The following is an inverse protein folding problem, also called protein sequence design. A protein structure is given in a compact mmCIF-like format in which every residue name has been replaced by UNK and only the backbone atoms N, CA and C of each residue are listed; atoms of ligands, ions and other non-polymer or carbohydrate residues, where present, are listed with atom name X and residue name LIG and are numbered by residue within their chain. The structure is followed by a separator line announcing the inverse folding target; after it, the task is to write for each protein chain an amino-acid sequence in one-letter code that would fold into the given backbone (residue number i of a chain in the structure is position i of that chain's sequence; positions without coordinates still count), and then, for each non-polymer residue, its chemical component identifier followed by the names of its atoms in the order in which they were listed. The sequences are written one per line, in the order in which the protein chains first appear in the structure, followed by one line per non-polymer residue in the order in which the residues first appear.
data_IF_585480015943
#
_entry.id   IF_585480015943
#
_cell.length_a   1.000
_cell.length_b   1.000
_cell.length_c   1.000
_cell.angle_alpha   90.00
_cell.angle_beta   90.00
_cell.angle_gamma   90.00
#
_symmetry.space_group_name_H-M   'P 1'
#
loop_
_entity.id
_entity.type
_entity.pdbx_description
1 polymer ?
#
# COMPACT_ATOMS: atom_id res chain seq x y z
N UNK A 1 73.68 89.23 25.11
CA UNK A 1 74.16 89.80 24.26
C UNK A 1 72.78 90.18 23.13
N UNK A 2 71.87 90.96 22.94
CA UNK A 2 71.14 90.77 22.20
C UNK A 2 72.13 92.10 21.26
N UNK A 3 72.34 91.19 19.72
CA UNK A 3 73.17 91.94 18.85
C UNK A 3 71.62 92.37 17.94
N UNK A 4 70.86 93.37 17.98
CA UNK A 4 70.19 94.19 16.83
C UNK A 4 70.75 94.45 15.86
N UNK A 5 71.10 93.52 14.54
CA UNK A 5 70.74 93.75 13.39
C UNK A 5 69.52 94.20 12.55
N UNK A 6 69.58 95.52 12.06
CA UNK A 6 68.27 95.60 11.51
C UNK A 6 67.88 94.17 10.53
N UNK A 7 67.39 93.63 10.53
CA UNK A 7 66.86 92.83 9.75
C UNK A 7 66.03 93.31 8.27
N UNK A 8 66.55 93.36 7.19
CA UNK A 8 65.59 93.62 5.72
C UNK A 8 64.65 93.15 5.85
N UNK A 9 63.51 93.83 5.68
CA UNK A 9 62.05 93.20 5.69
C UNK A 9 62.37 92.54 4.36
N UNK A 10 62.09 91.21 4.87
CA UNK A 10 62.19 89.86 3.58
C UNK A 10 60.62 90.49 3.41
N UNK A 11 60.48 90.85 2.05
CA UNK A 11 59.23 90.75 1.65
C UNK A 11 58.70 89.78 0.88
N UNK A 12 57.80 88.96 1.60
CA UNK A 12 57.56 87.93 1.52
C UNK A 12 56.12 87.65 0.79
N UNK A 13 56.12 87.31 -0.43
CA UNK A 13 54.80 87.07 -1.20
C UNK A 13 53.51 86.68 -0.48
N UNK A 14 52.28 86.97 -0.29
CA UNK A 14 50.78 86.38 0.35
C UNK A 14 50.60 84.69 0.14
N UNK A 15 51.31 84.52 -1.30
CA UNK A 15 51.37 82.58 -1.53
C UNK A 15 52.45 82.20 -0.52
N UNK A 16 53.68 82.83 -0.46
CA UNK A 16 54.68 82.25 -0.04
C UNK A 16 54.46 82.45 1.84
N UNK A 17 53.87 83.51 2.00
CA UNK A 17 53.28 83.45 3.71
C UNK A 17 52.40 82.46 4.22
N UNK A 18 51.61 82.49 3.52
CA UNK A 18 50.13 81.49 3.68
C UNK A 18 50.80 79.89 3.57
N UNK A 19 51.78 79.55 2.56
CA UNK A 19 52.53 77.92 2.71
C UNK A 19 53.34 78.08 3.99
N UNK A 20 54.20 79.13 4.18
CA UNK A 20 54.51 78.73 5.12
C UNK A 20 54.18 78.70 6.82
N UNK A 21 53.16 79.31 6.66
CA UNK A 21 52.27 79.29 7.82
C UNK A 21 51.19 78.04 8.09
N UNK A 22 51.27 77.43 7.02
CA UNK A 22 50.32 75.77 6.67
C UNK A 22 51.43 75.10 6.96
N UNK A 23 52.66 75.29 6.91
CA UNK A 23 53.91 73.83 7.04
C UNK A 23 54.11 74.40 8.56
N UNK A 24 54.34 75.33 9.22
CA UNK A 24 54.27 75.61 10.93
C UNK A 24 52.93 74.90 11.69
N UNK A 25 52.38 75.57 10.89
CA UNK A 25 50.91 74.75 11.49
C UNK A 25 50.87 72.99 11.48
N UNK A 26 50.75 72.48 10.33
CA UNK A 26 51.00 71.24 10.35
C UNK A 26 52.35 70.39 10.93
N UNK A 27 53.33 70.85 10.85
CA UNK A 27 54.34 70.31 11.75
C UNK A 27 54.28 70.68 13.17
N UNK A 28 53.95 71.47 14.02
CA UNK A 28 53.86 71.52 15.33
C UNK A 28 52.54 71.37 15.82
N UNK A 29 51.58 71.14 15.48
CA UNK A 29 50.16 70.83 15.78
C UNK A 29 49.63 69.55 15.45
N UNK A 30 50.01 69.19 14.45
CA UNK A 30 49.58 67.62 13.39
C UNK A 30 48.42 67.69 14.02
N UNK A 31 47.73 65.71 13.74
CA UNK A 31 46.43 64.92 14.21
C UNK A 31 46.02 65.57 15.73
N UNK A 32 45.28 65.90 15.72
CA UNK A 32 44.37 66.31 16.80
C UNK A 32 43.16 65.92 16.59
N UNK A 33 42.45 65.81 18.45
CA UNK A 33 41.41 65.29 18.39
C UNK A 33 40.29 66.33 18.87
N UNK A 34 38.95 66.74 18.45
CA UNK A 34 38.37 68.04 18.88
C UNK A 34 36.74 67.83 18.80
N UNK A 35 36.73 67.67 20.31
CA UNK A 35 34.97 67.68 20.16
C UNK A 35 34.43 69.16 19.76
N UNK A 36 33.34 69.36 19.29
CA UNK A 36 32.13 70.19 19.17
C UNK A 36 30.89 70.34 18.23
N UNK A 37 30.57 71.14 18.12
CA UNK A 37 28.90 71.01 17.70
C UNK A 37 28.97 71.32 16.52
N UNK A 38 28.35 70.39 15.08
CA UNK A 38 28.79 70.77 13.65
C UNK A 38 27.76 71.71 13.66
N UNK A 39 28.10 73.17 12.91
CA UNK A 39 26.96 73.81 12.34
C UNK A 39 27.31 74.23 10.83
N UNK A 40 26.09 74.39 10.16
CA UNK A 40 26.03 75.03 8.42
C UNK A 40 26.85 73.65 7.60
N UNK A 41 26.20 72.53 8.01
CA UNK A 41 26.42 71.67 7.03
C UNK A 41 26.12 71.45 5.99
N UNK A 42 27.09 71.21 5.00
CA UNK A 42 26.80 71.23 3.38
C UNK A 42 27.89 69.92 2.90
N UNK A 43 26.84 69.22 2.24
CA UNK A 43 27.86 68.36 1.45
C UNK A 43 27.40 68.30 -0.05
N UNK A 44 28.77 68.61 -0.14
CA UNK A 44 28.97 69.57 -1.43
C UNK A 44 28.66 68.53 -3.04
N UNK A 45 28.56 69.22 -4.23
CA UNK A 45 28.10 67.83 -5.31
C UNK A 45 29.75 66.86 -5.62
N UNK A 46 30.80 67.47 -5.34
CA UNK A 46 31.42 66.45 -5.47
C UNK A 46 31.76 65.52 -4.48
N UNK A 47 31.02 65.46 -3.66
CA UNK A 47 30.83 64.31 -2.50
C UNK A 47 31.83 64.67 -1.08
N UNK A 48 32.12 65.58 -1.21
CA UNK A 48 33.01 66.61 0.24
C UNK A 48 32.21 66.98 1.10
N UNK A 49 32.29 66.94 2.33
CA UNK A 49 31.43 67.49 3.52
C UNK A 49 32.01 68.93 3.98
N UNK A 50 31.93 69.84 4.18
CA UNK A 50 32.41 71.13 4.96
C UNK A 50 31.11 71.56 5.93
N UNK A 51 31.49 71.36 7.08
CA UNK A 51 30.96 71.97 8.64
C UNK A 51 31.85 73.10 8.84
N UNK A 52 31.20 73.94 10.12
CA UNK A 52 32.01 74.35 11.09
C UNK A 52 31.57 74.08 12.59
N UNK A 53 32.77 73.60 13.09
CA UNK A 53 32.90 72.75 14.61
C UNK A 53 33.08 74.41 15.02
N UNK A 54 32.05 74.01 16.26
CA UNK A 54 31.58 75.07 17.18
C UNK A 54 31.73 74.58 18.77
N UNK A 55 32.45 75.41 19.41
CA UNK A 55 32.69 75.32 20.89
C UNK A 55 31.99 76.66 21.44
N UNK A 56 31.12 76.83 23.11
CA UNK A 56 31.09 78.09 23.74
C UNK A 56 31.59 79.21 23.37
N UNK A 57 32.93 78.90 22.68
CA UNK A 57 33.79 80.60 22.68
C UNK A 57 34.36 80.57 21.25
N UNK A 58 34.59 79.64 20.61
CA UNK A 58 35.23 79.48 19.27
C UNK A 58 34.99 78.79 18.23
N UNK A 59 35.11 78.86 16.68
CA UNK A 59 34.43 78.14 15.70
C UNK A 59 35.77 77.79 14.95
N UNK A 60 35.32 76.47 14.19
CA UNK A 60 36.53 76.44 13.29
C UNK A 60 35.90 75.62 12.01
N UNK A 61 36.71 76.11 10.69
CA UNK A 61 36.08 75.37 9.71
C UNK A 61 36.73 73.83 9.20
N UNK A 62 35.75 73.59 8.75
CA UNK A 62 36.00 71.98 8.92
C UNK A 62 35.79 71.06 7.39
N UNK A 63 36.49 70.20 6.89
CA UNK A 63 36.46 70.17 4.91
C UNK A 63 36.43 67.87 5.64
N UNK A 64 35.81 67.11 5.24
CA UNK A 64 35.94 65.91 5.42
C UNK A 64 35.82 65.19 3.57
N UNK A 65 36.44 64.83 3.18
CA UNK A 65 36.87 63.98 1.75
C UNK A 65 36.13 63.17 2.02
N UNK A 66 35.97 62.96 0.36
CA UNK A 66 34.90 61.66 -0.16
C UNK A 66 35.82 60.47 0.29
N UNK A 67 37.00 60.27 0.52
CA UNK A 67 37.43 58.97 0.49
C UNK A 67 37.02 58.61 2.63
N UNK A 68 37.31 59.82 3.07
CA UNK A 68 37.01 59.71 4.77
C UNK A 68 35.83 59.67 4.90
N UNK A 69 34.76 60.12 4.23
CA UNK A 69 33.13 60.35 4.89
C UNK A 69 32.39 58.71 4.34
N UNK A 70 33.28 58.06 3.45
CA UNK A 70 32.64 57.19 2.76
C UNK A 70 32.45 55.74 4.43
N UNK A 71 33.76 55.93 4.99
CA UNK A 71 33.25 54.99 6.44
C UNK A 71 32.45 55.03 7.33
N UNK A 72 32.04 56.23 7.23
CA UNK A 72 30.83 56.91 8.66
C UNK A 72 29.71 56.32 8.16
N UNK A 73 28.96 55.26 9.21
CA UNK A 73 27.99 54.78 9.46
C UNK A 73 26.61 55.30 9.28
N UNK A 74 26.98 56.81 9.78
CA UNK A 74 25.86 58.17 9.79
C UNK A 74 26.27 59.11 8.99
N UNK A 75 25.45 59.87 8.77
CA UNK A 75 25.18 61.15 8.04
C UNK A 75 25.16 62.25 8.95
N UNK A 76 26.36 63.27 9.54
CA UNK A 76 25.89 64.18 10.81
C UNK A 76 25.07 65.33 10.07
N UNK A 77 24.38 66.16 11.18
CA UNK A 77 23.26 67.12 11.21
C UNK A 77 23.84 68.26 11.77
N UNK A 78 23.36 69.20 11.40
CA UNK A 78 23.63 70.64 12.30
C UNK A 78 23.04 70.41 13.79
N UNK A 79 23.58 70.96 14.80
CA UNK A 79 23.38 70.72 16.49
C UNK A 79 24.04 69.19 16.67
N UNK A 80 24.19 68.33 15.50
CA UNK A 80 25.77 67.51 16.56
C UNK A 80 26.36 67.27 17.28
N UNK A 81 26.78 66.72 18.24
CA UNK A 81 27.78 67.06 18.81
C UNK A 81 28.72 65.93 18.32
N UNK A 82 29.79 66.02 18.37
CA UNK A 82 30.99 65.21 17.87
C UNK A 82 32.50 65.29 18.31
N UNK A 83 32.81 64.14 17.92
CA UNK A 83 34.32 63.90 18.22
C UNK A 83 35.23 63.91 16.72
N UNK A 84 36.00 65.22 16.01
CA UNK A 84 36.77 64.67 15.16
C UNK A 84 37.87 64.55 15.36
N UNK A 85 38.74 63.37 14.15
CA UNK A 85 40.03 63.45 14.10
C UNK A 85 40.34 64.07 13.14
N UNK A 86 41.13 65.15 13.10
CA UNK A 86 41.44 66.08 11.94
C UNK A 86 42.88 66.50 11.86
N UNK A 87 43.48 66.99 10.71
CA UNK A 87 44.98 67.29 10.76
C UNK A 87 44.34 68.91 10.55
N UNK A 88 45.14 69.84 11.46
CA UNK A 88 45.36 70.99 10.90
C UNK A 88 45.90 71.95 10.09
N UNK A 89 45.49 72.71 9.24
CA UNK A 89 45.92 72.84 7.52
C UNK A 89 45.17 74.50 7.37
N UNK A 90 45.55 75.43 6.48
CA UNK A 90 45.11 76.36 5.71
C UNK A 90 44.81 76.13 4.02
N UNK A 91 43.70 76.52 3.69
CA UNK A 91 43.21 76.87 3.15
C UNK A 91 44.07 77.59 2.12
N UNK A 92 45.14 77.73 1.12
CA UNK A 92 46.38 78.42 0.60
C UNK A 92 45.55 79.83 -0.23
N UNK A 93 44.63 79.14 -0.99
CA UNK A 93 44.20 80.58 -1.50
C UNK A 93 43.45 81.43 -1.19
N UNK A 94 43.03 81.53 0.15
CA UNK A 94 42.13 82.22 1.49
C UNK A 94 43.48 82.55 2.47
N UNK A 95 43.53 81.52 2.86
CA UNK A 95 44.53 81.93 4.05
C UNK A 95 43.30 81.47 5.36
N UNK A 96 41.93 80.60 4.93
CA UNK A 96 41.36 80.18 5.79
C UNK A 96 42.66 79.30 7.15
N UNK A 97 41.78 79.38 7.88
CA UNK A 97 42.39 78.09 8.69
C UNK A 97 40.88 77.54 8.92
N UNK A 98 40.97 75.68 8.54
CA UNK A 98 41.05 74.82 8.79
C UNK A 98 41.14 73.24 8.92
N UNK A 99 40.18 73.13 9.51
CA UNK A 99 40.40 71.29 10.12
C UNK A 99 40.01 70.05 8.66
N UNK A 100 41.31 69.36 8.32
CA UNK A 100 40.77 68.26 7.54
C UNK A 100 40.16 67.02 7.97
N UNK A 101 38.90 67.02 8.49
CA UNK A 101 38.53 66.07 9.11
C UNK A 101 38.76 64.18 8.38
N UNK A 102 39.11 63.55 9.15
CA UNK A 102 39.58 61.96 8.58
C UNK A 102 38.40 61.17 9.25
N UNK A 103 38.34 61.69 10.48
CA UNK A 103 37.30 60.24 11.06
C UNK A 103 36.67 61.38 12.34
N UNK A 104 35.42 60.73 12.52
CA UNK A 104 34.32 61.68 12.96
C UNK A 104 33.20 60.58 13.97
N UNK A 105 32.65 61.00 15.46
CA UNK A 105 32.08 59.98 15.95
C UNK A 105 31.29 61.07 16.74
N UNK A 106 29.95 60.39 17.10
CA UNK A 106 28.95 61.31 17.77
C UNK A 106 29.81 61.53 19.21
N UNK A 107 29.73 62.29 19.82
CA UNK A 107 30.23 63.06 21.50
C UNK A 107 29.32 61.97 22.40
N UNK A 108 29.96 61.02 22.67
CA UNK A 108 29.50 60.30 23.98
C UNK A 108 29.44 58.78 23.69
N UNK A 109 29.90 58.25 22.47
CA UNK A 109 29.91 56.85 22.11
C UNK A 109 31.28 55.89 22.54
N UNK A 110 32.46 57.12 22.76
CA UNK A 110 33.77 56.32 23.35
C UNK A 110 33.48 55.86 24.82
N UNK A 111 32.78 57.47 25.34
CA UNK A 111 32.95 57.16 27.02
C UNK A 111 31.91 55.91 27.21
N UNK A 112 30.76 55.58 26.88
CA UNK A 112 29.79 54.65 27.48
C UNK A 112 30.50 53.24 26.32
N UNK A 113 31.40 53.26 25.51
CA UNK A 113 31.70 51.70 25.35
C UNK A 113 33.26 51.29 26.34
N UNK A 114 33.92 52.66 26.66
CA UNK A 114 34.63 52.02 27.39
C UNK A 114 34.28 52.08 29.31
N UNK A 115 33.23 52.28 29.54
CA UNK A 115 32.58 51.92 30.81
C UNK A 115 31.74 50.99 30.21
N UNK A 116 31.08 50.34 29.54
CA UNK A 116 30.71 48.86 29.20
C UNK A 116 32.25 47.78 29.34
N UNK A 117 33.20 48.08 28.88
CA UNK A 117 34.25 47.17 28.54
C UNK A 117 35.13 47.14 30.24
N UNK A 118 35.12 48.34 31.14
CA UNK A 118 35.49 48.12 32.46
C UNK A 118 34.81 47.40 33.00
N UNK A 119 33.36 47.82 33.21
CA UNK A 119 32.27 47.00 33.70
C UNK A 119 32.29 45.17 33.25
N UNK A 120 32.00 45.39 32.20
CA UNK A 120 32.13 43.94 32.09
C UNK A 120 32.88 43.02 32.90
N UNK A 121 34.77 43.44 32.67
CA UNK A 121 35.49 43.53 32.80
C UNK A 121 35.77 43.33 34.69
N UNK A 122 35.29 44.23 35.25
CA UNK A 122 35.02 44.05 36.90
C UNK A 122 33.75 43.24 37.25
N UNK A 123 32.60 42.55 36.41
CA UNK A 123 31.60 41.65 36.84
C UNK A 123 32.04 40.06 36.26
N UNK A 124 33.12 40.11 35.36
CA UNK A 124 34.19 39.31 34.78
C UNK A 124 34.79 38.24 35.97
N UNK A 125 35.81 39.39 36.78
CA UNK A 125 36.32 38.80 37.46
C UNK A 125 35.85 38.50 39.21
N UNK A 126 34.92 39.23 39.40
CA UNK A 126 33.45 38.59 40.53
C UNK A 126 32.76 37.32 40.10
N UNK A 127 33.25 36.71 38.83
CA UNK A 127 32.22 35.33 38.69
C UNK A 127 31.51 35.53 38.04
N UNK A 128 30.82 36.46 37.91
CA UNK A 128 28.84 36.42 37.67
C UNK A 128 28.38 36.30 36.59
N UNK A 129 29.57 35.68 35.73
CA UNK A 129 29.37 34.96 34.41
C UNK A 129 29.59 34.08 34.26
N UNK A 130 29.66 33.08 34.98
CA UNK A 130 30.47 31.61 35.18
C UNK A 130 29.06 30.83 34.86
N UNK A 131 29.17 29.67 33.85
CA UNK A 131 28.08 28.92 33.59
C UNK A 131 27.59 27.79 34.28
N UNK A 132 28.37 27.38 35.59
CA UNK A 132 27.65 26.93 36.79
C UNK A 132 27.32 27.61 37.95
N UNK A 133 26.94 28.83 37.87
CA UNK A 133 26.00 29.70 38.63
C UNK A 133 24.54 29.89 38.40
N UNK A 134 24.64 29.41 37.10
CA UNK A 134 23.44 29.83 35.91
C UNK A 134 22.28 29.17 36.57
N UNK A 135 21.00 29.28 36.69
CA UNK A 135 20.28 28.27 37.46
C UNK A 135 19.34 27.15 35.71
N UNK A 136 19.19 26.51 35.87
CA UNK A 136 18.45 25.56 34.88
C UNK A 136 17.39 26.18 34.50
N UNK A 137 17.09 26.46 33.52
CA UNK A 137 15.16 26.16 33.20
C UNK A 137 14.38 26.10 33.45
N UNK A 138 12.92 25.99 34.38
CA UNK A 138 11.98 24.43 34.74
C UNK A 138 11.93 23.67 33.58
N UNK A 139 11.66 22.89 33.67
CA UNK A 139 11.44 21.41 32.78
C UNK A 139 9.64 21.80 32.05
N UNK A 140 8.89 22.42 33.04
CA UNK A 140 7.43 22.80 33.10
C UNK A 140 7.21 24.01 33.37
N UNK A 141 6.94 25.10 32.01
CA UNK A 141 6.28 26.58 32.50
C UNK A 141 5.01 26.72 32.49
N UNK A 142 4.55 27.02 33.52
CA UNK A 142 2.90 27.85 33.44
C UNK A 142 2.77 28.68 33.62
N UNK A 143 3.34 29.70 33.99
CA UNK A 143 3.57 31.23 33.92
C UNK A 143 5.39 31.35 33.46
N UNK A 144 4.97 32.79 33.22
CA UNK A 144 6.11 33.62 32.58
C UNK A 144 5.60 35.26 33.17
N UNK A 145 6.74 35.61 33.75
CA UNK A 145 6.58 36.89 33.72
C UNK A 145 7.55 38.12 32.85
N UNK A 146 6.96 38.83 32.51
CA UNK A 146 7.28 40.07 31.40
C UNK A 146 7.78 41.27 32.08
N UNK A 147 8.89 41.25 32.14
CA UNK A 147 9.75 42.88 32.65
C UNK A 147 10.06 43.82 31.60
N UNK A 148 9.49 44.47 30.73
CA UNK A 148 9.22 45.17 29.77
C UNK A 148 8.12 46.38 29.80
N UNK A 149 8.38 47.29 29.00
CA UNK A 149 7.28 47.83 28.60
C UNK A 149 5.83 47.50 28.21
N UNK A 150 4.71 48.02 28.77
CA UNK A 150 3.72 47.15 28.74
C UNK A 150 2.95 47.88 27.19
N UNK A 151 3.27 48.61 26.72
CA UNK A 151 3.01 49.16 25.43
C UNK A 151 3.79 48.70 23.74
N UNK A 152 4.92 48.40 24.43
CA UNK A 152 5.89 48.13 23.26
C UNK A 152 5.65 47.01 22.41
N UNK A 153 6.61 46.78 21.36
CA UNK A 153 6.51 45.80 20.34
C UNK A 153 6.57 44.85 20.86
N UNK A 154 8.11 44.80 22.14
CA UNK A 154 8.37 43.33 22.07
C UNK A 154 7.32 42.51 23.35
N UNK A 155 6.33 43.43 23.75
CA UNK A 155 5.48 42.47 24.71
C UNK A 155 4.09 41.90 23.68
N UNK A 156 4.12 42.35 22.51
CA UNK A 156 3.37 42.10 21.56
C UNK A 156 3.67 41.03 20.95
N UNK A 157 4.86 40.93 20.46
CA UNK A 157 5.91 40.06 19.52
C UNK A 157 5.96 38.94 20.80
N UNK A 158 5.88 38.87 21.79
CA UNK A 158 6.00 37.38 22.80
C UNK A 158 4.72 37.21 23.23
N UNK A 159 3.64 38.04 23.17
CA UNK A 159 2.44 37.05 23.17
C UNK A 159 1.48 36.77 22.40
N UNK A 160 2.36 37.10 20.95
CA UNK A 160 1.67 36.49 19.74
C UNK A 160 2.17 34.82 19.70
N UNK A 161 3.41 34.67 19.87
CA UNK A 161 4.34 34.32 19.97
C UNK A 161 4.20 32.82 20.79
N UNK A 162 3.50 33.09 22.29
CA UNK A 162 3.17 31.96 23.61
C UNK A 162 1.70 31.71 22.97
N UNK A 163 0.67 33.01 22.34
CA UNK A 163 -0.22 32.14 22.17
C UNK A 163 -0.40 31.29 20.66
N UNK A 164 0.64 31.33 20.06
CA UNK A 164 0.29 30.71 19.03
C UNK A 164 1.08 28.99 19.34
N UNK A 165 1.94 29.18 20.08
CA UNK A 165 3.03 28.06 20.27
C UNK A 165 2.37 26.85 21.83
N UNK A 166 1.81 28.05 22.76
CA UNK A 166 1.36 27.32 23.99
C UNK A 166 0.74 28.21 24.67
N UNK A 167 -0.86 28.02 24.04
CA UNK A 167 -1.81 29.49 24.83
C UNK A 167 -2.29 28.92 26.42
N UNK A 168 -1.73 27.83 26.92
CA UNK A 168 -1.91 27.57 28.29
C UNK A 168 -0.90 28.26 29.26
N UNK A 169 -0.24 28.95 28.52
CA UNK A 169 0.95 29.70 29.64
C UNK A 169 0.40 30.48 29.98
N UNK A 170 0.34 31.19 31.29
CA UNK A 170 0.00 32.34 32.02
C UNK A 170 0.68 33.41 31.61
N UNK A 171 0.53 34.77 31.20
CA UNK A 171 1.66 35.88 31.67
C UNK A 171 1.48 36.64 32.24
N UNK A 172 2.30 36.92 33.12
CA UNK A 172 1.88 38.45 33.93
C UNK A 172 2.78 39.36 33.69
N UNK A 173 2.55 40.04 33.58
CA UNK A 173 3.23 41.80 32.64
C UNK A 173 3.96 42.75 33.86
N UNK A 174 5.30 42.58 34.06
CA UNK A 174 5.60 43.64 35.27
C UNK A 174 6.30 45.00 34.19
N UNK A 175 4.90 45.91 34.39
CA UNK A 175 5.86 47.31 33.09
C UNK A 175 6.84 47.78 33.93
N UNK A 176 7.97 48.07 32.96
CA UNK A 176 9.07 48.49 33.38
C UNK A 176 9.38 49.70 32.28
N UNK A 177 10.05 50.67 32.77
CA UNK A 177 10.75 51.68 32.00
C UNK A 177 11.83 50.63 30.95
N UNK A 178 11.93 50.72 30.14
CA UNK A 178 13.13 49.97 29.45
C UNK A 178 14.43 50.73 28.39
N UNK A 179 13.84 52.50 28.58
CA UNK A 179 14.97 53.47 28.23
C UNK A 179 14.68 54.37 29.00
N UNK A 180 15.25 55.13 29.23
CA UNK A 180 15.89 56.70 29.87
C UNK A 180 16.35 56.38 31.02
N UNK A 181 16.90 57.56 31.91
CA UNK A 181 17.75 57.44 32.98
C UNK A 181 17.20 56.65 34.40
N UNK A 182 15.66 56.73 34.00
CA UNK A 182 15.22 55.98 35.29
C UNK A 182 14.55 54.08 34.72
N UNK A 183 14.61 53.26 33.92
CA UNK A 183 14.69 52.37 33.36
C UNK A 183 15.11 51.16 34.15
N UNK A 184 17.26 51.73 34.23
CA UNK A 184 17.37 50.68 35.15
C UNK A 184 17.17 50.43 36.59
N UNK A 185 16.70 51.40 37.31
CA UNK A 185 16.18 51.12 38.44
C UNK A 185 15.01 50.68 38.70
N UNK A 186 13.96 50.88 37.76
CA UNK A 186 12.50 50.54 37.59
C UNK A 186 12.56 48.85 37.12
N UNK A 187 13.76 48.49 36.23
CA UNK A 187 13.75 47.15 35.47
C UNK A 187 14.51 45.94 36.62
N UNK A 188 15.38 47.19 37.89
CA UNK A 188 15.64 46.09 39.26
C UNK A 188 14.67 46.00 40.21
N UNK A 189 13.60 47.09 40.45
CA UNK A 189 12.38 47.20 41.13
C UNK A 189 10.94 46.40 40.56
N UNK A 190 10.85 45.77 39.54
CA UNK A 190 10.18 44.93 38.88
C UNK A 190 10.60 43.73 39.06
N UNK A 191 12.11 43.32 38.51
CA UNK A 191 12.58 42.01 38.95
C UNK A 191 12.58 41.50 40.85
N UNK A 192 13.00 42.69 41.72
CA UNK A 192 12.45 42.03 42.93
C UNK A 192 10.98 42.11 43.32
N UNK A 193 10.31 42.70 42.41
CA UNK A 193 9.13 42.16 42.63
C UNK A 193 8.58 41.18 42.63
N UNK A 194 8.82 40.86 41.35
CA UNK A 194 8.19 39.10 40.92
C UNK A 194 8.93 38.01 41.66
N UNK A 195 10.51 38.53 42.42
CA UNK A 195 11.31 37.51 43.54
C UNK A 195 10.40 37.78 44.64
N UNK A 196 9.53 38.49 45.17
CA UNK A 196 9.05 38.44 46.30
C UNK A 196 7.59 37.97 45.99
N UNK A 197 7.15 38.41 44.80
CA UNK A 197 5.21 38.04 44.38
C UNK A 197 5.24 35.92 44.42
N UNK A 198 6.35 35.49 43.84
CA UNK A 198 6.97 34.13 43.27
C UNK A 198 5.44 33.51 42.37
N UNK A 199 5.17 34.24 41.85
CA UNK A 199 3.75 33.73 40.83
C UNK A 199 4.23 33.87 39.52
N UNK A 200 5.24 33.22 38.99
CA UNK A 200 5.99 32.95 37.74
C UNK A 200 7.06 32.25 38.33
N UNK A 201 7.17 31.23 37.08
CA UNK A 201 8.56 30.26 37.10
C UNK A 201 9.38 30.53 36.30
N UNK A 202 9.19 31.47 35.43
CA UNK A 202 10.37 32.40 34.62
C UNK A 202 10.19 33.58 34.41
N UNK A 203 11.46 34.60 34.29
CA UNK A 203 11.12 36.08 34.33
C UNK A 203 11.70 36.12 32.47
N UNK A 204 10.83 37.07 31.77
CA UNK A 204 12.09 37.34 30.45
C UNK A 204 11.97 39.04 30.69
N UNK A 205 13.87 39.48 30.68
CA UNK A 205 13.85 40.74 31.01
C UNK A 205 14.19 40.98 29.75
N UNK A 206 13.61 42.60 28.95
CA UNK A 206 13.41 42.61 27.22
C UNK A 206 13.17 44.00 26.79
N UNK A 207 13.52 44.20 25.76
CA UNK A 207 13.01 45.19 24.98
C UNK A 207 12.91 45.11 23.63
N UNK A 208 12.26 45.48 22.70
CA UNK A 208 12.45 45.34 20.86
C UNK A 208 13.53 46.37 20.99
N UNK A 209 13.75 46.06 19.73
CA UNK A 209 15.34 46.97 18.94
C UNK A 209 15.38 48.54 19.23
N UNK A 210 16.86 48.65 19.46
CA UNK A 210 17.33 50.38 19.82
C UNK A 210 18.74 50.62 19.74
N UNK A 211 18.69 52.00 19.46
CA UNK A 211 20.19 52.52 19.74
C UNK A 211 21.27 52.07 20.60
N UNK A 212 22.19 52.00 20.64
CA UNK A 212 23.13 51.67 21.88
C UNK A 212 22.77 51.88 22.95
N UNK A 213 22.53 53.50 23.15
CA UNK A 213 22.13 54.19 24.43
C UNK A 213 20.84 53.40 24.57
N UNK A 214 20.17 53.52 23.84
CA UNK A 214 18.46 52.92 23.96
C UNK A 214 18.65 51.75 25.18
N UNK A 215 19.71 50.77 24.93
CA UNK A 215 19.95 49.44 25.54
C UNK A 215 20.99 49.60 26.82
N UNK A 216 21.26 51.27 27.18
CA UNK A 216 22.55 51.21 28.06
C UNK A 216 21.76 51.09 29.14
N UNK A 217 20.61 50.85 29.73
CA UNK A 217 20.13 50.59 30.60
C UNK A 217 20.40 49.44 31.66
N UNK A 218 20.74 48.38 30.67
CA UNK A 218 20.80 46.91 30.31
C UNK A 218 22.54 46.60 30.75
N UNK A 219 22.87 47.54 30.34
CA UNK A 219 24.40 47.79 30.81
C UNK A 219 24.75 48.60 32.13
N UNK A 220 24.31 48.47 33.08
CA UNK A 220 24.03 49.42 34.38
C UNK A 220 24.44 48.40 35.51
N UNK A 221 25.10 48.36 36.22
CA UNK A 221 25.91 47.37 37.16
C UNK A 221 24.67 47.21 38.14
N UNK A 222 23.32 47.91 39.04
CA UNK A 222 22.68 47.36 39.33
C UNK A 222 21.49 46.69 38.99
N UNK A 223 21.10 46.64 37.79
CA UNK A 223 20.32 45.92 36.96
C UNK A 223 21.31 44.47 36.94
N UNK A 224 22.72 44.53 36.40
CA UNK A 224 23.40 43.32 36.40
C UNK A 224 23.63 42.47 37.76
N UNK A 225 23.43 43.28 39.00
CA UNK A 225 22.87 42.48 40.44
C UNK A 225 21.89 41.67 40.40
N UNK A 226 20.84 42.97 40.37
CA UNK A 226 19.61 42.09 40.23
C UNK A 226 19.25 40.98 39.81
N UNK A 227 19.85 40.39 37.97
CA UNK A 227 19.63 39.64 37.39
C UNK A 227 20.54 38.52 37.95
N UNK A 228 21.64 38.28 38.38
CA UNK A 228 22.29 37.73 39.47
C UNK A 228 21.66 37.35 40.73
N UNK A 229 20.85 37.66 41.42
CA UNK A 229 20.59 37.71 42.72
C UNK A 229 19.12 36.88 42.54
N UNK A 230 18.35 37.42 41.46
CA UNK A 230 17.31 36.43 41.25
C UNK A 230 16.95 34.84 41.70
N UNK A 231 16.10 34.84 42.28
CA UNK A 231 15.69 33.45 43.06
C UNK A 231 14.35 32.99 42.23
N UNK A 232 14.39 33.64 40.58
CA UNK A 232 13.44 33.17 39.59
C UNK A 232 14.79 33.42 38.49
N UNK A 233 14.55 31.86 37.47
CA UNK A 233 15.62 31.83 36.34
C UNK A 233 15.16 33.02 35.46
N UNK A 234 16.38 33.99 34.88
CA UNK A 234 15.81 34.81 34.25
C UNK A 234 16.81 34.72 32.87
N UNK A 235 15.54 35.05 31.66
CA UNK A 235 15.74 35.13 29.98
C UNK A 235 16.17 36.69 30.01
N UNK A 236 17.27 37.13 29.66
CA UNK A 236 17.88 38.06 28.55
C UNK A 236 17.26 37.85 27.44
N UNK A 237 15.90 38.81 26.99
CA UNK A 237 16.06 38.85 25.69
C UNK A 237 16.24 40.63 25.07
N UNK A 238 17.24 41.19 25.16
CA UNK A 238 17.38 42.38 25.06
C UNK A 238 18.64 42.52 23.36
N UNK A 239 19.73 42.03 23.67
CA UNK A 239 20.30 42.11 22.31
C UNK A 239 19.90 41.61 21.25
N UNK A 240 20.69 41.96 20.23
CA UNK A 240 20.61 41.19 19.20
C UNK A 240 21.92 40.07 18.58
N UNK A 241 22.14 40.13 17.38
CA UNK A 241 23.19 38.74 17.52
C UNK A 241 25.04 39.58 17.38
N UNK A 242 24.61 40.79 17.05
CA UNK A 242 26.03 41.72 17.08
C UNK A 242 26.26 42.64 18.68
N UNK A 243 25.04 42.73 19.41
CA UNK A 243 25.24 43.67 20.53
C UNK A 243 24.83 43.05 21.76
N UNK A 244 25.81 42.51 22.26
CA UNK A 244 25.26 41.91 23.78
C UNK A 244 25.90 42.62 24.76
N UNK A 245 24.51 42.72 25.77
CA UNK A 245 24.53 43.60 27.01
C UNK A 245 25.25 42.89 28.38
N UNK A 246 25.91 44.01 28.97
CA UNK A 246 25.76 42.57 30.26
C UNK A 246 25.00 41.69 30.76
N UNK A 247 23.43 42.28 30.76
CA UNK A 247 22.30 41.67 31.00
C UNK A 247 22.20 40.25 30.00
N UNK A 248 22.62 40.03 28.93
CA UNK A 248 22.96 38.89 28.12
C UNK A 248 23.93 37.92 29.00
N UNK A 249 24.89 38.79 29.78
CA UNK A 249 26.03 37.77 29.94
C UNK A 249 25.80 37.41 31.65
N UNK A 250 24.97 37.82 32.06
CA UNK A 250 24.60 37.44 33.62
C UNK A 250 23.36 36.43 33.61
N UNK A 251 22.35 36.70 32.74
CA UNK A 251 21.37 35.83 32.70
C UNK A 251 21.58 34.63 32.45
N UNK A 252 20.65 33.60 33.19
CA UNK A 252 20.52 32.34 32.66
C UNK A 252 20.64 31.54 31.33
N UNK A 253 19.48 32.55 30.80
CA UNK A 253 19.67 32.21 29.10
C UNK A 253 19.34 33.31 28.42
N UNK A 254 20.53 33.18 27.67
CA UNK A 254 20.17 34.58 26.09
C UNK A 254 19.25 33.90 25.37
N UNK A 255 18.55 35.04 25.18
CA UNK A 255 17.65 34.92 23.83
C UNK A 255 18.03 36.00 22.91
N UNK A 256 18.28 35.99 21.27
CA UNK A 256 18.51 37.05 20.45
C UNK A 256 17.78 38.14 20.42
N UNK A 257 16.48 37.90 20.57
CA UNK A 257 15.28 38.35 20.42
C UNK A 257 14.00 38.45 21.52
N UNK A 258 12.97 39.21 21.82
CA UNK A 258 11.94 39.00 22.37
C UNK A 258 11.31 37.56 21.81
N UNK A 259 10.67 37.81 20.53
CA UNK A 259 10.74 36.68 20.24
C UNK A 259 10.89 34.82 19.94
N UNK A 260 12.38 34.82 20.55
CA UNK A 260 13.11 33.77 19.97
C UNK A 260 13.02 33.33 21.58
N UNK A 261 12.89 34.55 22.86
CA UNK A 261 12.72 34.06 24.59
C UNK A 261 11.17 33.55 24.26
N UNK A 262 9.93 33.82 23.56
CA UNK A 262 8.88 33.67 23.85
C UNK A 262 8.91 31.78 23.55
N UNK A 263 10.13 31.34 22.15
CA UNK A 263 9.79 30.34 21.67
C UNK A 263 10.83 29.58 22.42
N UNK A 264 12.08 29.50 23.65
CA UNK A 264 12.50 28.83 24.62
C UNK A 264 11.24 28.56 25.22
N UNK A 265 10.41 29.19 25.75
CA UNK A 265 9.54 29.44 27.06
C UNK A 265 7.78 28.44 26.87
N UNK A 266 7.97 28.11 25.31
CA UNK A 266 6.53 27.71 24.66
C UNK A 266 6.76 26.62 24.03
N UNK A 267 8.12 25.58 24.65
CA UNK A 267 8.00 24.30 23.78
C UNK A 267 7.30 23.57 24.31
N UNK A 268 6.81 22.46 23.93
CA UNK A 268 6.39 21.20 24.94
C UNK A 268 4.64 21.05 24.70
N UNK A 269 3.89 21.96 23.69
CA UNK A 269 2.60 21.40 23.78
C UNK A 269 2.44 20.13 22.67
N UNK A 270 2.74 20.29 21.18
CA UNK A 270 3.10 19.62 20.58
C UNK A 270 3.27 18.12 20.82
N UNK A 271 4.26 18.22 21.72
CA UNK A 271 4.87 16.83 22.10
C UNK A 271 3.29 15.79 23.33
N UNK A 272 3.42 16.97 24.02
CA UNK A 272 2.51 16.44 24.82
C UNK A 272 0.91 15.69 24.12
N UNK A 273 0.87 16.39 22.94
CA UNK A 273 -0.73 16.35 22.07
C UNK A 273 -0.20 14.87 21.56
N UNK A 274 1.17 14.85 20.64
CA UNK A 274 1.50 13.64 20.19
C UNK A 274 1.42 12.30 21.21
N UNK A 275 2.28 12.27 22.21
CA UNK A 275 2.13 11.35 23.79
C UNK A 275 0.54 11.13 23.97
N UNK A 276 -0.56 11.93 23.96
CA UNK A 276 -1.56 12.10 24.62
C UNK A 276 -2.49 10.87 23.84
N UNK A 277 -2.19 11.66 22.06
CA UNK A 277 -2.62 10.57 20.96
C UNK A 277 -2.32 9.23 20.30
N UNK A 278 -1.05 8.95 21.22
CA UNK A 278 -0.65 7.75 21.02
C UNK A 278 -1.15 6.51 22.04
N UNK A 279 -1.27 7.19 23.36
CA UNK A 279 -1.94 6.45 24.40
C UNK A 279 -3.06 6.11 24.00
N UNK A 280 -3.76 7.27 23.75
CA UNK A 280 -5.20 6.89 23.37
C UNK A 280 -5.20 6.01 22.32
N UNK A 281 -4.70 5.93 21.19
CA UNK A 281 -3.91 4.88 20.24
C UNK A 281 -4.26 3.34 20.99
N UNK A 282 -2.94 3.21 21.46
CA UNK A 282 -2.98 1.80 22.21
C UNK A 282 -4.18 1.33 23.54
N UNK A 283 -4.30 2.77 24.26
CA UNK A 283 -6.01 1.97 24.78
C UNK A 283 -7.24 1.66 23.74
N UNK A 284 -7.03 2.08 22.43
CA UNK A 284 -8.10 1.83 21.60
C UNK A 284 -7.87 0.16 20.86
N UNK A 285 -6.31 -0.16 20.93
CA UNK A 285 -5.69 -1.45 20.63
C UNK A 285 -6.09 -2.31 21.29
N UNK A 286 -6.22 -1.64 22.32
CA UNK A 286 -5.80 -3.27 23.88
C UNK A 286 -7.25 -3.51 24.12
N UNK A 287 -8.61 -2.45 23.81
CA UNK A 287 -9.65 -2.68 24.00
C UNK A 287 -10.39 -3.75 22.64
N UNK A 288 -9.61 -3.33 21.10
CA UNK A 288 -10.54 -3.97 20.23
C UNK A 288 -9.73 -5.13 20.57
N UNK A 289 -8.41 -5.53 20.99
CA UNK A 289 -7.71 -7.00 21.05
C UNK A 289 -8.61 -8.02 22.24
N UNK A 290 -8.86 -7.33 23.54
CA UNK A 290 -9.48 -8.39 24.42
C UNK A 290 -10.77 -8.46 23.76
N UNK A 291 -11.89 -7.62 23.02
CA UNK A 291 -13.20 -7.69 22.59
C UNK A 291 -12.77 -8.70 21.27
N UNK A 292 -11.77 -8.66 20.47
CA UNK A 292 -11.99 -10.02 19.71
C UNK A 292 -11.50 -11.49 20.50
N UNK A 293 -10.73 -11.08 21.34
CA UNK A 293 -10.14 -12.67 21.92
C UNK A 293 -11.78 -13.41 22.58
N UNK A 294 -12.41 -12.38 23.30
CA UNK A 294 -13.62 -13.08 23.87
C UNK A 294 -14.92 -13.29 22.64
N UNK A 295 -14.88 -12.73 21.85
CA UNK A 295 -15.67 -13.21 20.99
C UNK A 295 -15.30 -14.27 20.10
N UNK A 296 -14.10 -14.32 19.92
CA UNK A 296 -13.29 -16.31 19.72
C UNK A 296 -13.66 -16.94 20.43
N UNK A 297 -13.52 -16.66 22.14
CA UNK A 297 -14.00 -17.42 22.57
C UNK A 297 -15.48 -18.10 22.94
N UNK A 298 -16.28 -16.65 22.78
CA UNK A 298 -18.20 -17.05 22.69
C UNK A 298 -18.00 -17.90 21.32
N UNK A 299 -17.40 -17.77 20.55
CA UNK A 299 -17.70 -18.29 19.11
C UNK A 299 -17.36 -19.86 19.36
N UNK A 300 -16.28 -20.23 19.75
CA UNK A 300 -15.43 -21.19 19.97
C UNK A 300 -16.20 -22.22 20.95
N UNK A 301 -16.78 -21.92 22.26
CA UNK A 301 -17.37 -22.45 23.01
C UNK A 301 -19.14 -23.00 22.68
N UNK A 302 -19.35 -21.79 21.73
CA UNK A 302 -21.14 -21.81 21.11
C UNK A 302 -20.88 -22.76 19.77
N UNK A 303 -19.56 -23.32 18.93
CA UNK A 303 -19.83 -24.13 18.18
C UNK A 303 -19.03 -25.44 18.97
N UNK A 304 -18.66 -25.69 20.19
CA UNK A 304 -18.97 -27.13 20.91
C UNK A 304 -20.03 -27.37 21.46
N UNK A 305 -20.77 -26.33 21.98
CA UNK A 305 -21.69 -26.71 22.50
C UNK A 305 -22.68 -27.17 21.15
N UNK A 306 -23.18 -26.74 20.12
CA UNK A 306 -23.63 -27.06 18.55
C UNK A 306 -23.38 -28.61 18.67
N UNK A 307 -22.21 -28.69 17.93
CA UNK A 307 -21.69 -30.06 17.92
C UNK A 307 -21.34 -31.11 18.46
N UNK A 308 -21.68 -30.61 20.18
CA UNK A 308 -22.07 -31.56 21.05
C UNK A 308 -23.17 -31.90 21.54
N UNK A 309 -24.24 -31.02 21.09
CA UNK A 309 -25.44 -30.86 21.12
C UNK A 309 -26.41 -32.56 20.73
N UNK A 310 -26.68 -33.28 22.06
CA UNK A 310 -27.48 -34.24 22.15
C UNK A 310 -28.46 -34.80 20.98
N UNK A 311 -29.28 -33.54 20.75
CA UNK A 311 -30.35 -33.86 19.40
C UNK A 311 -29.30 -33.77 18.09
N UNK A 312 -28.20 -33.24 18.00
CA UNK A 312 -27.15 -33.30 16.64
C UNK A 312 -27.12 -35.13 16.79
N UNK A 313 -26.51 -35.17 17.64
CA UNK A 313 -26.15 -36.53 17.89
C UNK A 313 -27.15 -38.00 17.48
N UNK A 314 -28.11 -37.84 18.26
CA UNK A 314 -29.66 -37.97 17.84
C UNK A 314 -29.94 -38.14 16.27
N UNK A 315 -29.92 -37.11 16.10
CA UNK A 315 -30.36 -36.97 14.57
C UNK A 315 -28.92 -38.30 13.58
N UNK A 316 -28.01 -37.76 13.82
CA UNK A 316 -26.92 -38.33 12.82
C UNK A 316 -27.00 -40.29 12.96
N UNK A 317 -27.47 -40.40 14.17
CA UNK A 317 -27.28 -41.84 14.81
C UNK A 317 -28.68 -42.41 14.63
N UNK A 318 -29.77 -41.80 14.56
CA UNK A 318 -30.93 -41.84 13.76
C UNK A 318 -31.17 -42.22 12.09
N UNK A 319 -30.22 -40.88 11.68
CA UNK A 319 -29.74 -41.22 9.98
C UNK A 319 -29.19 -42.50 9.78
N UNK A 320 -28.26 -42.83 10.33
CA UNK A 320 -27.32 -43.75 10.48
C UNK A 320 -27.81 -45.34 10.24
N UNK A 321 -29.10 -45.42 11.57
CA UNK A 321 -30.23 -46.17 11.80
C UNK A 321 -30.66 -46.77 9.92
N UNK A 322 -31.37 -45.67 9.87
CA UNK A 322 -32.52 -45.67 8.58
C UNK A 322 -31.29 -46.44 7.41
N UNK A 323 -30.45 -45.47 7.33
CA UNK A 323 -29.12 -46.04 6.14
C UNK A 323 -29.00 -47.51 5.96
N UNK A 324 -28.61 -48.00 7.21
CA UNK A 324 -28.22 -49.65 7.43
C UNK A 324 -29.34 -49.93 7.33
N UNK A 325 -30.38 -49.50 7.74
CA UNK A 325 -31.69 -50.01 7.46
C UNK A 325 -32.40 -50.73 6.25
N UNK A 326 -32.03 -49.79 5.42
CA UNK A 326 -32.22 -49.18 4.05
C UNK A 326 -31.08 -50.33 2.90
N UNK A 327 -30.09 -50.23 3.22
CA UNK A 327 -29.13 -51.35 2.98
C UNK A 327 -29.65 -52.72 3.52
N UNK A 328 -29.56 -53.18 4.39
CA UNK A 328 -29.80 -54.75 4.93
C UNK A 328 -31.14 -54.93 3.99
N UNK A 329 -32.03 -53.98 4.16
CA UNK A 329 -33.61 -54.46 3.24
C UNK A 329 -33.17 -55.28 1.75
N UNK A 330 -32.53 -54.04 1.28
CA UNK A 330 -31.63 -54.29 -0.26
C UNK A 330 -31.04 -55.37 -0.37
N UNK A 331 -30.49 -55.61 0.21
CA UNK A 331 -29.78 -56.86 0.42
C UNK A 331 -30.21 -58.46 1.11
N UNK A 332 -31.23 -58.07 1.75
CA UNK A 332 -32.08 -59.49 1.96
C UNK A 332 -33.54 -59.85 1.01
N UNK A 333 -33.30 -58.30 -0.14
CA UNK A 333 -34.44 -58.87 -1.23
C UNK A 333 -33.55 -59.42 -2.21
N UNK A 334 -32.34 -58.73 -2.19
CA UNK A 334 -31.24 -59.54 -3.68
C UNK A 334 -31.06 -60.83 -2.98
N UNK A 335 -31.15 -61.41 -2.03
CA UNK A 335 -30.51 -62.68 -1.83
C UNK A 335 -31.58 -63.30 -1.86
N UNK A 336 -32.61 -62.85 -1.76
CA UNK A 336 -33.91 -63.70 -1.58
C UNK A 336 -34.14 -63.66 -3.47
N UNK A 337 -34.22 -62.92 -4.21
CA UNK A 337 -33.92 -62.76 -5.63
C UNK A 337 -33.14 -64.17 -5.86
N UNK A 338 -32.28 -64.13 -5.83
CA UNK A 338 -30.56 -64.65 -6.29
C UNK A 338 -31.34 -66.20 -5.88
N UNK A 339 -31.82 -66.44 -4.44
CA UNK A 339 -32.16 -67.63 -4.36
C UNK A 339 -33.61 -68.44 -5.00
N UNK A 340 -34.32 -67.97 -5.09
CA UNK A 340 -35.62 -67.93 -5.96
C UNK A 340 -35.05 -68.33 -7.66
N UNK A 341 -34.22 -67.68 -8.09
CA UNK A 341 -33.65 -67.13 -9.50
C UNK A 341 -32.66 -68.72 -9.47
N UNK A 342 -32.17 -69.16 -8.63
CA UNK A 342 -31.38 -70.38 -8.77
C UNK A 342 -31.79 -71.54 -8.81
N UNK A 343 -33.58 -71.26 -7.94
CA UNK A 343 -34.19 -72.60 -7.84
C UNK A 343 -35.00 -72.73 -9.36
N UNK A 344 -35.56 -71.88 -9.68
CA UNK A 344 -36.20 -71.67 -10.93
C UNK A 344 -34.86 -72.16 -12.04
N UNK A 345 -33.63 -71.73 -12.17
CA UNK A 345 -32.89 -72.24 -12.81
C UNK A 345 -32.63 -73.97 -12.86
N UNK A 346 -32.21 -74.46 -11.23
CA UNK A 346 -32.60 -76.09 -11.52
C UNK A 346 -34.08 -76.78 -11.67
N UNK A 347 -35.02 -75.95 -11.28
CA UNK A 347 -35.99 -76.44 -11.54
C UNK A 347 -36.27 -76.59 -13.07
N UNK A 348 -36.03 -75.86 -13.95
CA UNK A 348 -35.97 -75.65 -15.42
C UNK A 348 -35.04 -77.00 -15.63
N UNK A 349 -33.64 -76.79 -15.66
CA UNK A 349 -33.09 -77.98 -15.98
C UNK A 349 -33.30 -79.40 -15.66
N UNK A 350 -34.01 -79.54 -14.20
CA UNK A 350 -34.57 -80.86 -14.34
C UNK A 350 -35.62 -81.41 -14.89
N UNK A 351 -36.11 -80.14 -15.28
CA UNK A 351 -37.07 -80.86 -16.54
C UNK A 351 -36.99 -81.08 -17.57
N UNK A 352 -35.73 -80.32 -18.06
CA UNK A 352 -35.25 -80.57 -19.59
C UNK A 352 -34.55 -81.73 -19.23
N UNK A 353 -34.14 -82.13 -18.07
CA UNK A 353 -33.14 -84.00 -17.83
C UNK A 353 -34.61 -84.64 -18.14
N UNK A 354 -36.05 -84.19 -17.76
CA UNK A 354 -36.99 -85.74 -17.69
C UNK A 354 -36.76 -86.46 -19.44
N UNK A 355 -36.27 -87.54 -19.14
CA UNK A 355 -36.66 -89.05 -19.96
C UNK A 355 -37.99 -89.11 -20.73
N UNK A 356 -38.88 -88.43 -19.73
CA UNK A 356 -40.27 -88.82 -20.56
C UNK A 356 -40.83 -88.30 -22.20
N UNK A 357 -40.34 -86.92 -22.05
CA UNK A 357 -40.00 -86.10 -23.29
C UNK A 357 -39.63 -87.30 -24.66
N UNK A 358 -38.57 -87.13 -24.67
CA UNK A 358 -37.62 -88.05 -25.19
C UNK A 358 -38.62 -89.34 -25.52
N UNK A 359 -38.59 -90.25 -24.55
CA UNK A 359 -39.25 -91.36 -24.49
C UNK A 359 -40.66 -91.19 -25.78
N UNK A 360 -41.61 -90.03 -25.57
CA UNK A 360 -43.04 -89.46 -25.79
C UNK A 360 -42.90 -89.59 -27.86
N UNK A 361 -41.24 -88.65 -27.75
CA UNK A 361 -40.78 -88.44 -29.03
C UNK A 361 -40.47 -89.49 -30.07
N UNK A 362 -40.07 -90.54 -29.19
CA UNK A 362 -38.89 -91.94 -29.87
C UNK A 362 -40.27 -93.21 -30.02
N UNK A 363 -41.22 -92.70 -29.22
CA UNK A 363 -42.74 -93.80 -29.04
C UNK A 363 -43.62 -93.37 -30.51
N UNK A 364 -43.82 -92.37 -30.64
CA UNK A 364 -44.23 -91.63 -31.89
C UNK A 364 -43.33 -91.98 -33.23
N UNK A 365 -41.87 -91.65 -33.02
CA UNK A 365 -41.64 -92.17 -34.17
C UNK A 365 -41.51 -93.14 -34.29
N UNK A 366 -41.44 -94.25 -33.30
CA UNK A 366 -41.28 -95.81 -33.75
C UNK A 366 -43.12 -96.46 -34.12
N UNK A 367 -43.66 -95.75 -33.99
CA UNK A 367 -45.23 -95.89 -34.43
C UNK A 367 -45.39 -95.63 -36.06
N UNK A 368 -44.80 -94.39 -36.11
CA UNK A 368 -44.80 -93.67 -37.78
C UNK A 368 -43.79 -94.99 -38.74
N UNK A 369 -42.86 -95.46 -38.05
CA UNK A 369 -42.03 -96.27 -39.00
C UNK A 369 -42.63 -97.32 -39.04
N UNK A 370 -43.22 -98.03 -37.70
CA UNK A 370 -43.96 -99.47 -38.05
C UNK A 370 -45.13 -99.00 -38.85
N UNK A 371 -45.87 -98.37 -38.86
CA UNK A 371 -46.84 -97.78 -40.32
C UNK A 371 -46.71 -97.93 -41.51
N UNK A 372 -45.54 -97.35 -41.91
CA UNK A 372 -44.65 -96.99 -42.94
C UNK A 372 -44.05 -98.24 -43.11
N UNK A 373 -43.38 -98.68 -43.03
CA UNK A 373 -43.04 -100.87 -43.23
C UNK A 373 -44.21 -101.73 -43.51
N UNK A 374 -45.26 -101.41 -42.75
CA UNK A 374 -46.41 -102.33 -42.97
C UNK A 374 -47.14 -102.03 -44.40
N UNK A 375 -46.90 -100.89 -44.46
CA UNK A 375 -47.63 -100.32 -45.96
C UNK A 375 -46.75 -100.46 -46.84
N UNK A 376 -45.81 -100.44 -46.92
CA UNK A 376 -44.22 -100.35 -47.64
C UNK A 376 -44.42 -101.83 -48.03
N UNK A 377 -44.47 -103.17 -47.33
CA UNK A 377 -45.00 -104.66 -47.60
C UNK A 377 -45.83 -104.86 -48.21
N UNK A 378 -47.17 -103.86 -47.93
CA UNK A 378 -48.19 -104.56 -48.85
C UNK A 378 -48.39 -103.54 -49.92
N UNK A 379 -47.92 -102.40 -50.11
CA UNK A 379 -47.30 -102.07 -51.68
C UNK A 379 -46.50 -102.95 -52.61
N UNK A 380 -45.81 -103.54 -52.02
CA UNK A 380 -44.53 -104.30 -52.79
C UNK A 380 -44.82 -105.50 -53.00
N UNK A 381 -46.17 -106.46 -52.33
CA UNK A 381 -46.88 -107.09 -52.78
C UNK A 381 -47.39 -107.39 -53.65
N UNK A 382 -48.73 -106.10 -53.60
CA UNK A 382 -49.75 -105.49 -54.52
C UNK A 382 -48.38 -105.71 -56.26
N UNK A 383 -47.66 -104.51 -55.83
CA UNK A 383 -46.96 -104.60 -57.40
C UNK A 383 -46.52 -105.59 -57.88
N UNK A 384 -46.12 -106.98 -56.91
CA UNK A 384 -45.62 -107.87 -57.56
C UNK A 384 -46.53 -109.44 -57.78
N UNK A 385 -47.62 -109.16 -57.44
CA UNK A 385 -49.05 -109.84 -57.57
C UNK A 385 -49.26 -109.42 -59.48
N UNK A 386 -49.26 -108.27 -59.15
CA UNK A 386 -49.90 -107.76 -60.43
C UNK A 386 -49.19 -107.59 -61.35
N UNK A 387 -47.66 -107.53 -61.75
CA UNK A 387 -46.80 -108.23 -62.26
C UNK A 387 -46.96 -109.72 -62.83
N UNK A 388 -46.95 -110.59 -61.58
CA UNK A 388 -47.18 -112.01 -62.17
C UNK A 388 -48.40 -112.20 -63.25
N UNK A 389 -49.64 -111.62 -62.72
CA UNK A 389 -50.85 -111.53 -63.47
C UNK A 389 -50.61 -111.12 -65.00
N UNK A 390 -49.61 -110.06 -65.25
CA UNK A 390 -49.95 -109.58 -66.23
C UNK A 390 -48.74 -110.63 -67.13
N UNK A 391 -47.54 -111.12 -66.42
CA UNK A 391 -47.02 -112.58 -67.51
C UNK A 391 -47.50 -113.75 -67.84
N UNK A 392 -48.47 -114.48 -67.26
CA UNK A 392 -49.43 -115.52 -66.89
C UNK A 392 -50.47 -114.98 -68.44
N UNK A 393 -50.89 -113.85 -68.51
CA UNK A 393 -51.88 -113.32 -69.25
C UNK A 393 -51.04 -113.53 -70.76
N UNK A 394 -49.74 -112.89 -71.14
CA UNK A 394 -49.15 -112.88 -71.99
C UNK A 394 -48.80 -113.91 -72.77
N UNK A 395 -48.43 -115.35 -71.94
CA UNK A 395 -48.30 -117.06 -72.17
C UNK A 395 -49.42 -117.52 -72.76
N UNK A 396 -50.70 -117.35 -72.21
CA UNK A 396 -51.54 -117.41 -72.65
C UNK A 396 -52.38 -117.43 -74.44
N UNK A 397 -51.73 -115.92 -74.56
CA UNK A 397 -52.49 -115.87 -75.79
C UNK A 397 -51.41 -116.69 -77.52
N UNK A 398 -50.05 -117.35 -77.04
CA UNK A 398 -49.65 -117.66 -77.49
C UNK A 398 -49.64 -119.02 -78.56
N UNK A 399 -50.45 -119.95 -77.68
CA UNK A 399 -50.49 -121.47 -77.34
C UNK A 399 -51.85 -121.65 -78.96
N UNK A 400 -50.89 -123.01 -79.45
CA UNK A 400 -51.32 -122.98 -80.46
C UNK A 400 -52.99 -123.96 -80.38
N UNK A 401 -53.57 -124.44 -78.95
CA UNK A 401 -54.26 -125.45 -78.37
C UNK A 401 -55.41 -124.18 -79.02
N UNK A 402 -55.37 -123.33 -78.35
CA UNK A 402 -56.81 -122.01 -78.47
C UNK A 402 -57.20 -122.23 -80.74
N UNK A 403 -56.88 -122.74 -81.09
CA UNK A 403 -57.31 -122.61 -82.70
C UNK A 403 -57.88 -123.64 -83.51
N UNK A 404 -57.85 -125.00 -82.55
CA UNK A 404 -58.69 -126.42 -82.66
C UNK A 404 -60.23 -126.20 -81.72
N UNK A 405 -60.53 -125.13 -80.71
CA UNK A 405 -61.28 -125.07 -79.93
C UNK A 405 -62.31 -124.10 -80.75
N UNK A 406 -61.56 -123.34 -81.82
CA UNK A 406 -62.74 -122.75 -83.09
C UNK A 406 -64.00 -123.74 -83.52
N UNK A 407 -63.71 -124.55 -83.52
CA UNK A 407 -64.30 -125.91 -84.45
C UNK A 407 -64.09 -126.09 -85.79
N UNK A 408 -62.82 -126.19 -86.03
CA UNK A 408 -62.42 -126.84 -87.22
C UNK A 408 -62.06 -128.01 -87.09
N UNK A 409 -62.94 -129.08 -88.42
CA UNK A 409 -62.18 -130.44 -88.17
C UNK A 409 -61.18 -130.75 -89.59
N UNK A 410 -60.27 -131.61 -88.88
CA UNK A 410 -59.65 -132.18 -89.89
C UNK A 410 -59.80 -133.49 -90.45
N UNK A 411 -59.78 -133.53 -91.83
CA UNK A 411 -60.21 -135.58 -92.38
C UNK A 411 -58.77 -135.65 -92.86
N UNK A 412 -59.25 -137.08 -92.56
CA UNK A 412 -58.64 -138.40 -93.21
C UNK A 412 -58.63 -139.44 -94.05
N UNK A 413 -57.78 -139.47 -95.08
CA UNK A 413 -58.16 -141.29 -95.73
C UNK A 413 -57.11 -141.93 -95.21
N UNK A 414 -57.28 -142.93 -94.67
CA UNK A 414 -56.73 -143.54 -93.94
C UNK A 414 -55.25 -143.09 -92.79
N UNK A 415 -53.89 -142.96 -93.18
CA UNK A 415 -53.12 -141.46 -92.68
C UNK A 415 -52.81 -140.21 -93.05
N UNK A 416 -53.60 -140.28 -94.45
CA UNK A 416 -53.35 -138.65 -95.15
C UNK A 416 -54.23 -137.96 -94.94
N UNK A 417 -54.12 -137.10 -94.66
CA UNK A 417 -54.68 -135.86 -94.29
C UNK A 417 -55.64 -135.24 -95.94
N UNK A 418 -56.71 -134.98 -96.03
CA UNK A 418 -57.76 -135.14 -97.51
C UNK A 418 -58.16 -133.68 -96.86
N UNK A 419 -57.18 -133.01 -98.71
CA UNK A 419 -57.17 -131.57 -98.69
C UNK A 419 -58.37 -131.48 -99.56
N UNK A 420 -58.55 -132.14 -100.44
CA UNK A 420 -59.53 -131.92 -101.94
C UNK A 420 -60.32 -133.19 -101.77
N UNK A 421 -61.03 -133.17 -103.02
CA UNK A 421 -62.28 -133.80 -103.20
C UNK A 421 -61.84 -135.06 -104.36
N UNK A 422 -60.87 -134.66 -105.25
CA UNK A 422 -60.04 -135.68 -105.91
C UNK A 422 -59.71 -137.38 -105.68
N UNK A 423 -59.21 -136.96 -103.96
CA UNK A 423 -58.13 -138.38 -103.83
C UNK A 423 -59.13 -138.97 -102.88
N UNK A 424 -60.82 -139.11 -103.42
CA UNK A 424 -61.59 -140.20 -102.87
C UNK A 424 -62.36 -140.89 -103.43
N UNK A 425 -62.60 -142.15 -103.30
CA UNK A 425 -63.32 -143.30 -104.17
C UNK A 425 -64.49 -143.69 -103.58
N UNK A 426 -65.43 -144.00 -104.56
CA UNK A 426 -66.71 -144.68 -103.64
C UNK A 426 -66.79 -145.92 -103.18
N UNK A 427 -67.19 -146.11 -101.91
CA UNK A 427 -67.13 -147.33 -100.81
C UNK A 427 -65.86 -147.36 -99.95
N UNK A 428 -65.29 -146.26 -100.15
CA UNK A 428 -64.00 -145.68 -99.43
C UNK A 428 -64.25 -145.22 -97.77
N UNK A 429 -63.02 -145.79 -96.72
CA UNK A 429 -63.44 -145.04 -95.50
C UNK A 429 -62.77 -143.92 -95.23
N UNK A 430 -63.32 -142.93 -94.51
CA UNK A 430 -62.84 -141.38 -94.00
C UNK A 430 -62.82 -141.48 -92.53
N UNK A 431 -61.91 -141.04 -92.04
CA UNK A 431 -62.09 -140.61 -90.33
C UNK A 431 -61.66 -139.43 -90.28
N UNK A 432 -62.48 -138.53 -89.67
CA UNK A 432 -62.56 -137.25 -89.32
C UNK A 432 -62.53 -136.86 -87.97
N UNK A 433 -61.73 -136.01 -87.99
CA UNK A 433 -61.13 -135.36 -86.44
C UNK A 433 -61.33 -133.88 -85.80
N UNK A 434 -62.15 -134.05 -84.85
CA UNK A 434 -62.55 -132.99 -83.80
C UNK A 434 -62.10 -132.97 -82.63
N UNK A 435 -62.47 -131.41 -81.76
CA UNK A 435 -61.94 -131.05 -80.72
C UNK A 435 -61.41 -132.24 -79.49
N UNK A 436 -62.64 -133.52 -79.84
CA UNK A 436 -63.24 -134.33 -78.46
C UNK A 436 -63.30 -135.55 -79.11
N UNK A 437 -62.89 -135.82 -80.59
CA UNK A 437 -63.02 -137.08 -80.68
C UNK A 437 -62.69 -137.25 -82.40
N UNK A 438 -63.15 -138.60 -82.60
CA UNK A 438 -62.71 -139.38 -84.09
C UNK A 438 -64.25 -139.68 -84.68
N UNK A 439 -64.87 -139.63 -85.69
CA UNK A 439 -65.59 -140.35 -86.67
C UNK A 439 -65.38 -141.00 -87.83
N UNK A 440 -65.54 -142.22 -87.82
CA UNK A 440 -65.54 -142.98 -89.23
C UNK A 440 -66.95 -143.49 -90.24
N UNK A 441 -66.54 -142.73 -91.60
CA UNK A 441 -67.52 -142.90 -92.26
C UNK A 441 -67.41 -143.32 -93.67
N UNK A 442 -68.37 -143.86 -94.03
CA UNK A 442 -67.84 -144.65 -95.67
C UNK A 442 -68.37 -143.66 -96.73
N UNK A 443 -67.93 -143.16 -97.81
CA UNK A 443 -68.25 -142.95 -98.94
C UNK A 443 -69.22 -143.65 -100.04
N UNK A 444 -70.44 -142.92 -100.21
CA UNK A 444 -71.59 -143.46 -100.61
C UNK A 444 -71.89 -143.28 -102.07
N UNK A 445 -71.37 -141.62 -102.14
CA UNK A 445 -70.93 -140.98 -104.04
C UNK A 445 -70.41 -139.83 -103.69
N UNK A 446 -69.33 -139.95 -104.42
CA UNK A 446 -68.63 -138.81 -104.80
C UNK A 446 -68.85 -138.16 -106.00
N UNK A 447 -69.24 -136.52 -105.59
CA UNK A 447 -69.71 -135.95 -106.49
C UNK A 447 -68.90 -134.80 -106.53
N UNK A 448 -67.95 -134.50 -107.90
CA UNK A 448 -67.05 -132.74 -107.83
C UNK A 448 -67.94 -132.10 -108.45
N UNK A 449 -67.94 -131.30 -107.96
CA UNK A 449 -68.40 -130.07 -108.45
C UNK A 449 -67.47 -129.11 -109.54
#
# INVERSE_FOLDING_TARGET
MFNDSPKQAQIVSVTRLNRLARQILESEIGQVWVSGEISNFVAAASGHWYFTLKDNKAQVKTAMFKGSNRYLKFRPKAGDKVVVRANLSIYEARGDYQLIAEHMEPEGQGQLKQAYEALKAQLSQMGMFSVDDKQPLPKTITRVGLVTSSTGAAVHDILTVMARRNPSIEVVIYPSLVQGELAARNIVQQIELANQRKEVDVLIVGRGGGSLEDLWAFNEEPVAHAIYNSAIPIISAVGHEVDVTIADYVADVRAPTPSAAAELVSQDQDETGKQLLSLKNRLSYAIKNILQHRHSLVRQVSTALSINHPQAKIVQAQQSVDRLTGELNTLIKRRIQDASNQLNTRHIQLQNQTPLRAIAEHKNRLSSLSERIVRAQKDKLESSQVRLANLSQVMNSVSPLATLSRGYSISFAEKDIVKSVKQLNNDQILTTKFHDGEVISKITAVKSN
#
